data_IF_109175687991
#
_entry.id   IF_109175687991
#
_cell.length_a   1.000
_cell.length_b   1.000
_cell.length_c   1.000
_cell.angle_alpha   90.00
_cell.angle_beta   90.00
_cell.angle_gamma   90.00
#
_symmetry.space_group_name_H-M   'P 1'
#
loop_
_entity.id
_entity.type
_entity.pdbx_description
1 polymer ?
#
# COMPACT_ATOMS: atom_id res chain seq x y z
N UNK A 1 23.63 44.47 8.49
CA UNK A 1 22.63 43.47 9.03
C UNK A 1 23.85 41.98 8.41
N UNK A 2 24.04 41.34 9.23
CA UNK A 2 24.45 40.14 9.07
C UNK A 2 23.73 39.25 8.39
N UNK A 3 23.99 38.38 7.75
CA UNK A 3 23.53 37.22 7.32
C UNK A 3 24.77 36.35 7.71
N UNK A 4 24.37 35.73 8.50
CA UNK A 4 25.14 33.86 8.79
C UNK A 4 24.57 32.93 8.26
N UNK A 5 25.78 32.27 7.00
CA UNK A 5 25.78 31.47 6.45
C UNK A 5 25.76 30.08 7.78
N UNK A 6 25.08 29.43 8.15
CA UNK A 6 25.04 28.36 8.43
C UNK A 6 25.53 27.10 7.76
N UNK A 7 26.49 26.56 7.77
CA UNK A 7 27.08 25.23 6.75
C UNK A 7 26.75 24.20 7.88
N UNK A 8 25.59 23.31 6.99
CA UNK A 8 24.91 21.76 7.48
C UNK A 8 26.27 21.21 6.94
N UNK A 9 26.81 20.74 8.64
CA UNK A 9 27.67 19.75 8.62
C UNK A 9 26.88 18.41 8.12
N UNK A 10 27.42 17.68 6.77
CA UNK A 10 27.52 16.62 6.60
C UNK A 10 27.68 15.71 7.70
N UNK A 11 26.75 14.65 8.15
CA UNK A 11 26.78 13.79 8.81
C UNK A 11 28.26 12.59 8.56
N UNK A 12 28.96 12.37 9.32
CA UNK A 12 30.53 11.30 9.34
C UNK A 12 29.91 9.65 9.30
N UNK A 13 30.10 9.03 8.67
CA UNK A 13 29.90 7.14 9.17
C UNK A 13 30.00 7.04 10.24
N UNK A 14 29.18 6.84 10.85
CA UNK A 14 29.54 6.08 12.46
C UNK A 14 29.98 4.66 11.97
N UNK A 15 30.40 4.16 11.67
CA UNK A 15 31.08 2.42 12.38
C UNK A 15 31.15 1.97 13.47
N UNK A 16 29.49 1.12 13.92
CA UNK A 16 30.15 0.55 15.10
C UNK A 16 30.66 -1.19 14.52
N UNK A 17 31.83 -1.11 15.39
CA UNK A 17 32.52 -2.13 15.78
C UNK A 17 31.83 -2.99 17.25
N UNK A 18 31.64 -4.16 16.62
CA UNK A 18 30.93 -5.34 17.75
C UNK A 18 31.76 -6.38 17.51
N UNK A 19 32.28 -6.44 18.96
CA UNK A 19 32.85 -8.13 19.39
C UNK A 19 32.39 -9.00 19.44
N UNK A 20 32.45 -10.15 19.02
CA UNK A 20 31.82 -11.06 19.53
C UNK A 20 33.03 -12.00 20.39
N UNK A 21 32.34 -12.98 21.18
CA UNK A 21 32.66 -13.87 22.31
C UNK A 21 34.29 -14.86 21.76
N UNK A 22 34.28 -14.90 20.39
CA UNK A 22 35.48 -15.31 19.58
C UNK A 22 36.21 -14.51 19.18
N UNK A 23 36.54 -13.24 19.32
CA UNK A 23 37.34 -12.18 18.83
C UNK A 23 37.09 -12.11 17.30
N UNK A 24 36.37 -12.14 16.85
CA UNK A 24 35.83 -11.93 15.59
C UNK A 24 35.48 -10.62 15.05
N UNK A 25 36.12 -9.77 13.96
CA UNK A 25 35.68 -8.21 14.06
C UNK A 25 34.82 -8.27 13.10
N UNK A 26 33.84 -7.91 13.08
CA UNK A 26 32.76 -7.38 12.37
C UNK A 26 32.57 -5.84 12.05
N UNK A 27 33.16 -5.24 11.09
CA UNK A 27 32.59 -4.42 10.48
C UNK A 27 31.07 -4.20 9.91
N UNK A 28 30.55 -3.77 10.87
CA UNK A 28 28.95 -3.57 10.06
C UNK A 28 29.05 -2.27 9.51
N UNK A 29 29.09 -2.13 8.15
CA UNK A 29 28.93 -0.93 7.31
C UNK A 29 27.57 -0.64 7.28
N UNK A 30 27.45 0.60 8.22
CA UNK A 30 25.63 0.94 7.89
C UNK A 30 26.10 1.53 6.78
N UNK A 31 24.82 1.11 5.84
CA UNK A 31 24.25 1.69 4.58
C UNK A 31 24.36 3.01 4.58
N UNK A 32 24.41 4.23 4.55
CA UNK A 32 24.13 5.26 4.61
C UNK A 32 23.62 5.66 3.02
N UNK A 33 22.04 5.86 3.23
CA UNK A 33 21.64 6.25 2.21
C UNK A 33 21.02 7.96 1.59
N UNK A 34 22.06 8.06 0.35
CA UNK A 34 22.10 9.19 0.33
C UNK A 34 21.00 10.35 -0.07
N UNK A 35 19.68 9.12 -0.68
CA UNK A 35 18.30 9.64 -0.94
C UNK A 35 17.39 8.83 0.09
N UNK A 36 16.20 9.60 -0.74
CA UNK A 36 14.91 8.47 0.13
C UNK A 36 14.06 9.01 -0.92
N UNK A 37 13.52 8.02 -2.00
CA UNK A 37 12.55 7.79 -2.94
C UNK A 37 11.39 7.34 -2.42
N UNK A 38 10.07 7.99 -2.06
CA UNK A 38 8.58 7.01 -1.96
C UNK A 38 8.21 6.93 -3.21
N UNK A 39 7.79 5.95 -3.75
CA UNK A 39 6.97 5.07 -4.67
C UNK A 39 5.74 4.82 -3.83
N UNK A 40 4.46 5.37 -4.71
CA UNK A 40 3.10 5.56 -4.45
C UNK A 40 2.34 5.23 -5.47
N UNK A 41 1.42 3.24 -4.79
CA UNK A 41 1.16 2.89 -5.90
C UNK A 41 -0.73 2.99 -5.74
N UNK A 42 -1.54 2.95 -6.59
CA UNK A 42 -2.53 3.03 -6.95
C UNK A 42 -2.60 1.22 -6.49
N UNK A 43 -4.37 0.51 -6.03
CA UNK A 43 -4.14 -0.33 -5.89
C UNK A 43 -5.16 -1.19 -6.75
N UNK A 44 -6.20 -0.57 -6.92
CA UNK A 44 -7.01 -1.11 -8.09
C UNK A 44 -6.79 -1.13 -9.64
N UNK A 45 -6.38 -2.17 -10.30
CA UNK A 45 -5.71 -2.03 -11.62
C UNK A 45 -4.57 -1.86 -11.67
N UNK A 46 -3.52 -1.99 -10.67
CA UNK A 46 -2.72 -1.44 -10.57
C UNK A 46 -1.57 -2.38 -10.13
N UNK A 47 -2.48 -3.04 -8.65
CA UNK A 47 -1.57 -4.12 -7.63
C UNK A 47 -2.31 -5.28 -8.01
N UNK A 48 -3.51 -5.54 -8.26
CA UNK A 48 -4.42 -6.32 -8.54
C UNK A 48 -5.24 -6.05 -9.54
N UNK A 49 -5.95 -7.19 -10.42
CA UNK A 49 -6.86 -7.09 -11.40
C UNK A 49 -8.07 -6.67 -10.91
N UNK A 50 -8.49 -5.51 -11.83
CA UNK A 50 -10.18 -5.20 -10.97
C UNK A 50 -9.82 -4.72 -9.64
N UNK A 51 -11.48 -4.15 -8.71
CA UNK A 51 -11.46 -3.60 -7.69
C UNK A 51 -11.58 -4.58 -6.73
N UNK A 52 -10.96 -4.14 -5.60
CA UNK A 52 -10.71 -4.94 -4.74
C UNK A 52 -12.15 -5.68 -4.05
N UNK A 53 -13.18 -5.01 -4.17
CA UNK A 53 -14.59 -4.97 -3.62
C UNK A 53 -14.73 -6.64 -4.09
N UNK A 54 -14.48 -6.69 -5.44
CA UNK A 54 -14.89 -7.65 -6.71
C UNK A 54 -14.51 -9.00 -6.03
N UNK A 55 -13.24 -9.27 -5.45
CA UNK A 55 -12.80 -10.67 -4.62
C UNK A 55 -14.05 -11.51 -3.65
N UNK A 56 -14.30 -10.74 -2.77
CA UNK A 56 -15.10 -11.50 -1.92
C UNK A 56 -16.49 -10.86 -1.40
N UNK A 57 -16.34 -9.63 -1.57
CA UNK A 57 -17.77 -8.18 -0.51
C UNK A 57 -18.74 -8.97 -1.97
N UNK A 58 -18.44 -8.41 -3.26
CA UNK A 58 -19.76 -8.09 -3.94
C UNK A 58 -20.42 -10.07 -3.89
N UNK A 59 -19.56 -10.90 -4.18
CA UNK A 59 -19.95 -12.41 -4.20
C UNK A 59 -20.52 -12.74 -2.66
N UNK A 60 -20.29 -12.04 -1.43
CA UNK A 60 -20.97 -12.60 -0.13
C UNK A 60 -22.29 -11.65 0.10
N UNK A 61 -22.53 -10.89 -0.59
CA UNK A 61 -23.68 -10.05 -0.95
C UNK A 61 -24.45 -11.11 -2.29
N UNK A 62 -24.01 -11.91 -2.30
CA UNK A 62 -24.93 -12.62 -3.40
C UNK A 62 -25.26 -11.79 -4.99
N UNK A 63 -24.46 -11.22 -5.20
CA UNK A 63 -24.62 -10.21 -6.74
C UNK A 63 -22.95 -10.17 -7.54
N UNK A 64 -23.63 -9.98 -8.62
CA UNK A 64 -22.16 -10.37 -10.19
C UNK A 64 -21.72 -9.12 -9.36
N UNK A 65 -20.53 -8.95 -10.43
CA UNK A 65 -19.69 -7.80 -10.40
C UNK A 65 -20.89 -6.84 -11.18
N UNK A 66 -20.44 -7.04 -12.32
CA UNK A 66 -21.54 -6.54 -12.89
C UNK A 66 -23.04 -5.51 -12.42
N UNK A 67 -23.53 -6.22 -12.17
CA UNK A 67 -24.78 -5.96 -10.86
C UNK A 67 -24.99 -4.92 -10.47
N UNK A 68 -23.82 -4.87 -9.55
CA UNK A 68 -23.36 -4.27 -8.75
C UNK A 68 -23.13 -3.08 -8.80
N UNK A 69 -22.22 -3.18 -9.90
CA UNK A 69 -21.36 -1.73 -10.12
C UNK A 69 -22.48 -0.81 -11.69
N UNK A 70 -22.96 -1.89 -12.25
CA UNK A 70 -24.54 -1.10 -12.63
C UNK A 70 -25.38 -0.27 -11.89
N UNK A 71 -25.52 -1.09 -10.50
CA UNK A 71 -26.37 -0.57 -9.25
C UNK A 71 -26.15 0.91 -8.79
N UNK A 72 -24.96 0.85 -8.36
CA UNK A 72 -23.90 2.30 -8.28
C UNK A 72 -24.26 2.92 -8.90
N UNK A 73 -23.58 2.43 -9.93
CA UNK A 73 -23.56 4.02 -11.07
C UNK A 73 -24.81 4.74 -11.58
N UNK A 74 -26.16 3.66 -11.59
CA UNK A 74 -27.58 4.52 -11.91
C UNK A 74 -28.00 5.08 -10.64
N UNK A 75 -27.20 4.64 -9.71
CA UNK A 75 -27.44 5.77 -7.89
C UNK A 75 -26.71 6.81 -8.11
N UNK A 76 -26.22 6.69 -8.39
CA UNK A 76 -24.84 8.11 -8.52
C UNK A 76 -25.86 9.03 -9.15
N UNK A 77 -25.80 8.20 -10.57
CA UNK A 77 -26.15 9.47 -11.82
C UNK A 77 -28.09 9.81 -11.20
N UNK A 78 -28.37 8.94 -10.92
CA UNK A 78 -29.87 9.39 -10.30
C UNK A 78 -30.02 10.68 -9.40
N UNK A 79 -29.07 10.56 -8.52
CA UNK A 79 -28.43 11.30 -7.18
C UNK A 79 -28.01 12.56 -7.33
N UNK A 80 -27.40 12.66 -8.25
CA UNK A 80 -26.47 13.95 -8.70
C UNK A 80 -25.20 13.70 -7.68
N UNK A 81 -25.12 12.11 -7.34
CA UNK A 81 -23.82 11.82 -6.35
C UNK A 81 -22.59 11.93 -6.52
N UNK A 82 -21.54 11.42 -5.68
CA UNK A 82 -20.06 10.59 -5.86
C UNK A 82 -19.86 9.47 -6.13
N UNK A 83 -19.65 8.90 -7.00
CA UNK A 83 -19.60 7.13 -7.17
C UNK A 83 -19.03 6.74 -6.21
N UNK A 84 -18.01 7.43 -5.42
CA UNK A 84 -17.26 6.72 -4.43
C UNK A 84 -18.07 6.17 -3.48
N UNK A 85 -18.75 7.61 -2.69
CA UNK A 85 -19.57 8.01 -1.80
C UNK A 85 -20.72 6.80 -2.13
N UNK A 86 -21.33 6.55 -3.13
CA UNK A 86 -22.93 5.79 -3.86
C UNK A 86 -22.16 4.84 -3.26
N UNK A 87 -21.13 4.18 -4.01
CA UNK A 87 -21.43 2.67 -4.05
C UNK A 87 -20.34 2.25 -2.70
N UNK A 88 -19.77 2.86 -1.77
CA UNK A 88 -19.28 2.58 -0.24
C UNK A 88 -20.96 2.97 0.50
N UNK A 89 -21.65 3.92 0.60
CA UNK A 89 -23.03 3.71 0.87
C UNK A 89 -23.95 2.60 0.48
N UNK A 90 -23.93 1.93 -0.43
CA UNK A 90 -24.62 0.87 -1.09
C UNK A 90 -23.64 -0.62 -1.05
N UNK A 91 -22.78 -0.56 -0.12
CA UNK A 91 -21.75 -1.77 0.32
C UNK A 91 -22.71 -1.64 1.60
N UNK A 92 -22.49 -0.63 2.83
CA UNK A 92 -23.08 -0.65 3.52
C UNK A 92 -24.57 -1.26 4.13
N UNK A 93 -25.31 -0.82 3.27
CA UNK A 93 -26.68 -1.15 3.07
C UNK A 93 -27.07 -3.19 2.76
N UNK A 94 -26.22 -3.72 1.37
CA UNK A 94 -25.69 -4.66 0.78
C UNK A 94 -25.15 -5.45 2.19
N UNK A 95 -24.69 -5.10 3.16
CA UNK A 95 -23.74 -5.99 4.00
C UNK A 95 -25.35 -6.01 5.42
N UNK A 96 -25.37 -4.70 5.26
CA UNK A 96 -26.83 -5.16 6.85
C UNK A 96 -27.95 -6.05 5.94
N UNK A 97 -28.41 -5.93 5.44
CA UNK A 97 -29.27 -6.62 4.26
C UNK A 97 -28.98 -8.08 4.22
N UNK A 98 -27.69 -8.64 4.35
CA UNK A 98 -27.58 -9.99 4.21
C UNK A 98 -26.91 -10.25 5.91
N UNK A 99 -27.05 -9.65 6.71
CA UNK A 99 -26.37 -9.96 8.29
C UNK A 99 -24.65 -10.12 8.58
N UNK A 100 -23.85 -9.89 7.21
CA UNK A 100 -22.38 -9.41 6.80
C UNK A 100 -21.94 -8.21 8.07
N UNK A 101 -20.42 -8.87 8.68
CA UNK A 101 -19.95 -8.10 9.21
C UNK A 101 -19.31 -6.95 8.88
N UNK A 102 -19.64 -5.89 9.56
CA UNK A 102 -19.06 -4.17 8.87
C UNK A 102 -17.68 -4.25 9.75
N UNK A 103 -17.11 -5.14 10.44
CA UNK A 103 -16.04 -4.69 11.52
C UNK A 103 -14.87 -5.19 10.42
N UNK A 104 -13.64 -4.31 11.31
CA UNK A 104 -12.42 -4.11 10.53
C UNK A 104 -11.93 -5.57 10.12
N UNK A 105 -11.73 -6.35 10.74
CA UNK A 105 -11.75 -7.91 11.07
C UNK A 105 -12.38 -8.73 10.10
N UNK A 106 -13.42 -8.29 9.65
CA UNK A 106 -14.39 -9.14 8.10
C UNK A 106 -13.63 -8.63 7.12
N UNK A 107 -13.56 -6.77 7.02
CA UNK A 107 -12.89 -6.60 5.66
C UNK A 107 -10.95 -7.54 5.13
N UNK A 108 -10.69 -7.53 6.71
CA UNK A 108 -9.34 -7.98 6.49
C UNK A 108 -9.29 -9.54 5.75
N UNK A 109 -10.24 -10.22 6.30
CA UNK A 109 -10.51 -11.44 6.14
C UNK A 109 -10.78 -11.55 4.40
N UNK A 110 -11.66 -10.71 4.03
CA UNK A 110 -12.03 -10.62 2.94
C UNK A 110 -11.10 -10.16 1.91
N UNK A 111 -9.95 -9.54 2.14
CA UNK A 111 -8.94 -9.07 1.60
C UNK A 111 -7.71 -10.17 1.36
N UNK A 112 -8.11 -11.28 2.08
CA UNK A 112 -6.84 -12.77 1.83
C UNK A 112 -7.15 -13.14 0.06
N UNK A 113 -7.91 -13.37 -0.13
CA UNK A 113 -8.37 -13.69 -1.65
C UNK A 113 -7.93 -12.70 -2.76
N UNK A 114 -7.39 -11.38 -2.46
CA UNK A 114 -7.45 -10.52 -3.24
C UNK A 114 -6.02 -11.14 -4.42
N UNK A 115 -5.74 -11.50 -5.27
CA UNK A 115 -4.82 -11.87 -6.33
C UNK A 115 -4.24 -10.87 -6.69
N UNK A 116 -2.74 -10.64 -6.75
CA UNK A 116 -2.25 -9.48 -6.84
C UNK A 116 -1.41 -9.76 -8.55
N UNK A 117 -1.17 -9.12 -9.28
CA UNK A 117 -0.82 -9.01 -10.98
C UNK A 117 0.88 -9.61 -10.79
N UNK A 118 1.10 -10.49 -11.70
CA UNK A 118 2.11 -11.82 -11.60
C UNK A 118 3.49 -10.67 -11.50
N UNK A 119 4.40 -10.67 -10.64
CA UNK A 119 5.55 -10.27 -10.48
C UNK A 119 5.32 -9.00 -9.00
N UNK A 120 4.04 -9.05 -8.78
CA UNK A 120 4.17 -7.74 -7.75
C UNK A 120 4.80 -8.03 -6.40
N UNK A 121 4.56 -9.10 -5.98
CA UNK A 121 5.23 -9.48 -4.83
C UNK A 121 6.64 -9.76 -5.12
N UNK A 122 6.92 -9.83 -5.85
CA UNK A 122 8.45 -10.11 -6.19
C UNK A 122 9.18 -8.27 -5.94
N UNK A 123 8.31 -7.61 -6.64
CA UNK A 123 8.85 -6.35 -7.48
C UNK A 123 9.30 -5.58 -5.99
N UNK A 124 8.69 -5.49 -4.85
CA UNK A 124 9.57 -4.84 -4.01
C UNK A 124 10.49 -5.11 -3.26
N UNK A 125 10.96 -6.40 -3.20
CA UNK A 125 12.56 -7.32 -3.06
C UNK A 125 13.47 -6.48 -3.87
N UNK A 126 12.57 -6.48 -4.91
CA UNK A 126 13.72 -6.60 -6.39
C UNK A 126 14.17 -4.82 -6.47
N UNK A 127 13.27 -3.95 -6.08
CA UNK A 127 13.30 -2.58 -6.36
C UNK A 127 14.40 -1.90 -4.99
N UNK A 128 13.79 -2.86 -4.08
CA UNK A 128 15.16 -2.59 -2.59
C UNK A 128 15.67 -2.74 -3.09
N UNK A 129 16.41 -3.49 -3.76
CA UNK A 129 17.82 -4.45 -3.48
C UNK A 129 18.59 -3.61 -4.72
N UNK A 130 17.58 -3.43 -5.68
CA UNK A 130 18.48 -2.43 -6.66
C UNK A 130 18.79 -0.77 -6.18
N UNK A 131 17.93 -0.38 -5.36
CA UNK A 131 18.04 1.19 -5.10
C UNK A 131 19.34 1.29 -3.87
N UNK A 132 19.09 0.06 -2.70
CA UNK A 132 20.08 -0.28 -1.66
C UNK A 132 21.58 -0.29 -2.69
N UNK A 133 21.74 -0.82 -3.44
CA UNK A 133 23.30 -0.90 -4.29
C UNK A 133 23.73 0.55 -4.62
N UNK A 134 22.41 1.12 -4.72
CA UNK A 134 22.89 3.12 -5.48
C UNK A 134 22.91 3.62 -4.40
N UNK A 135 22.72 3.82 -2.96
CA UNK A 135 22.78 4.19 -1.95
C UNK A 135 21.36 4.61 -1.65
N UNK A 136 20.57 4.32 -2.72
CA UNK A 136 18.65 4.75 -2.36
C UNK A 136 17.99 4.28 -1.30
N UNK A 137 17.28 4.42 -0.15
CA UNK A 137 16.25 4.15 0.15
C UNK A 137 14.93 4.46 -0.37
N UNK A 138 13.82 3.66 -0.82
CA UNK A 138 12.80 3.24 -0.76
C UNK A 138 12.00 3.42 -0.17
N UNK A 139 10.73 3.70 -0.21
CA UNK A 139 9.84 3.63 0.66
C UNK A 139 8.34 3.51 0.01
N UNK A 140 7.10 2.18 0.13
CA UNK A 140 6.75 1.97 -0.55
C UNK A 140 4.99 2.11 0.40
N UNK A 141 3.94 3.06 -0.57
CA UNK A 141 2.97 3.35 0.06
C UNK A 141 1.83 3.29 -1.10
N UNK A 142 1.13 2.51 -0.33
CA UNK A 142 -0.20 2.36 -1.31
C UNK A 142 -1.67 3.20 -1.25
N UNK A 143 -2.25 3.80 -1.90
CA UNK A 143 -3.16 5.07 -2.13
C UNK A 143 -4.61 4.48 -2.97
N UNK A 144 -4.97 4.08 -2.35
CA UNK A 144 -6.90 3.36 -2.32
C UNK A 144 -7.47 4.26 -2.08
#
# INVERSE_FOLDING_TARGET
MNLGCSTTSTPTPTSQIYFDTNFRFYILKTMEFRFTIALIYDFDGTLAPGNMQEYDFIPAVGKSNKEFWTEANTLAEEQDADMVLTYMARMIQEAKSKGLSLKREAFQESGRNIRLFPGVKEWFGRINAYAAARGVRVLHYINS
#
